data_IF_447728909408
#
_entry.id   IF_447728909408
#
_cell.length_a   1.000
_cell.length_b   1.000
_cell.length_c   1.000
_cell.angle_alpha   90.00
_cell.angle_beta   90.00
_cell.angle_gamma   90.00
#
_symmetry.space_group_name_H-M   'P 1'
#
loop_
_entity.id
_entity.type
_entity.pdbx_description
1 polymer ?
#
# COMPACT_ATOMS: atom_id res chain seq x y z
N UNK A 1 4.61 33.98 -0.09
CA UNK A 1 4.27 33.25 -1.69
C UNK A 1 3.38 31.81 -1.70
N UNK A 2 1.98 31.83 -2.18
CA UNK A 2 1.16 31.38 -2.31
C UNK A 2 1.65 29.87 -2.45
N UNK A 3 1.79 28.88 -1.76
CA UNK A 3 2.54 27.37 -2.42
C UNK A 3 1.04 26.82 -3.64
N UNK A 4 1.47 26.47 -4.75
CA UNK A 4 0.70 25.77 -5.86
C UNK A 4 0.38 25.23 -5.49
N UNK A 5 -1.19 24.73 -6.12
CA UNK A 5 -2.05 23.38 -5.76
C UNK A 5 -0.96 22.11 -6.91
N UNK A 6 -0.10 21.95 -6.21
CA UNK A 6 -0.01 20.48 -6.73
C UNK A 6 -0.90 19.55 -6.79
N UNK A 7 -0.99 19.31 -7.56
CA UNK A 7 -2.23 18.14 -8.54
C UNK A 7 -2.33 16.79 -7.60
N UNK A 8 -2.80 16.53 -6.44
CA UNK A 8 -2.75 15.00 -5.36
C UNK A 8 -3.79 14.47 -6.03
N UNK A 9 -3.42 13.37 -6.67
CA UNK A 9 -4.19 11.89 -6.71
C UNK A 9 -4.42 10.98 -5.95
N UNK A 10 -5.52 10.59 -4.78
CA UNK A 10 -5.73 9.77 -4.01
C UNK A 10 -6.60 8.52 -5.01
N UNK A 11 -6.17 7.71 -5.13
CA UNK A 11 -6.59 6.31 -5.97
C UNK A 11 -6.45 4.88 -5.09
N UNK A 12 -7.54 4.35 -5.33
CA UNK A 12 -7.06 2.40 -5.42
C UNK A 12 -6.01 1.93 -5.96
N UNK A 13 -5.00 1.48 -5.69
CA UNK A 13 -3.49 0.34 -6.36
C UNK A 13 -4.71 -0.30 -7.02
N UNK A 14 -4.04 -0.77 -8.36
CA UNK A 14 -4.25 -1.75 -9.20
C UNK A 14 -3.19 -2.80 -9.83
N UNK A 15 -3.98 -3.92 -10.31
CA UNK A 15 -2.59 -4.95 -10.88
C UNK A 15 -1.17 -4.47 -11.43
N UNK A 16 -1.49 -3.39 -11.87
CA UNK A 16 -0.76 -2.90 -12.74
C UNK A 16 0.19 -1.87 -11.99
N UNK A 17 0.40 -1.27 -10.29
CA UNK A 17 1.15 -1.02 -9.45
C UNK A 17 1.71 -1.64 -8.67
N UNK A 18 1.63 -3.58 -8.96
CA UNK A 18 2.03 -4.49 -8.30
C UNK A 18 3.77 -3.77 -7.85
N UNK A 19 4.69 -4.08 -8.73
CA UNK A 19 5.48 -3.86 -8.84
C UNK A 19 5.92 -2.23 -8.15
N UNK A 20 5.41 -0.74 -8.10
CA UNK A 20 5.77 -0.23 -7.69
C UNK A 20 5.39 -0.18 -6.12
N UNK A 21 4.38 -0.62 -5.53
CA UNK A 21 3.64 -1.02 -4.23
C UNK A 21 4.80 -1.99 -3.70
N UNK A 22 5.50 -3.23 -4.53
CA UNK A 22 6.58 -3.95 -3.89
C UNK A 22 7.82 -2.58 -3.64
N UNK A 23 8.37 -2.18 -4.62
CA UNK A 23 9.34 -0.91 -4.24
C UNK A 23 9.17 0.05 -3.19
N UNK A 24 8.06 0.16 -2.81
CA UNK A 24 7.45 1.50 -2.10
C UNK A 24 7.81 0.69 -0.91
N UNK A 25 7.28 -1.05 -0.43
CA UNK A 25 7.87 -1.89 0.95
C UNK A 25 8.80 -2.07 0.77
N UNK A 26 9.63 -2.60 0.14
CA UNK A 26 11.31 -1.99 0.18
C UNK A 26 11.84 -0.95 1.17
N UNK A 27 11.26 -0.07 0.10
CA UNK A 27 12.08 1.32 0.60
C UNK A 27 11.42 1.35 2.30
N UNK A 28 10.20 0.87 2.40
CA UNK A 28 10.04 1.47 3.61
C UNK A 28 10.86 0.67 5.01
N UNK A 29 11.06 -0.95 4.15
CA UNK A 29 11.35 -1.98 5.36
C UNK A 29 12.94 -1.18 5.13
N UNK A 30 13.51 -0.63 4.58
CA UNK A 30 14.63 -0.38 4.25
C UNK A 30 15.42 1.19 5.18
N UNK A 31 14.07 2.07 5.45
CA UNK A 31 14.16 3.13 6.24
C UNK A 31 13.76 2.96 7.41
N UNK A 32 13.18 1.57 8.02
CA UNK A 32 12.80 1.21 9.19
C UNK A 32 14.13 -0.28 9.69
N UNK A 33 14.65 -0.30 9.49
CA UNK A 33 15.91 -1.27 9.20
C UNK A 33 15.41 -2.63 8.97
N UNK A 34 13.82 -3.41 8.53
CA UNK A 34 13.42 -4.34 8.69
C UNK A 34 13.19 -4.87 6.97
N UNK A 35 14.38 -4.51 6.14
CA UNK A 35 14.22 -4.68 4.80
C UNK A 35 14.89 -6.42 4.92
N UNK A 36 15.37 -7.39 5.97
CA UNK A 36 15.78 -8.79 5.94
C UNK A 36 14.34 -9.36 6.31
N UNK A 37 13.47 -8.45 6.77
CA UNK A 37 12.14 -9.20 7.21
C UNK A 37 10.94 -9.27 6.24
N UNK A 38 11.24 -8.52 5.20
CA UNK A 38 10.63 -8.16 4.08
C UNK A 38 10.65 -10.19 3.16
N UNK A 39 9.96 -10.96 3.38
CA UNK A 39 10.16 -12.28 2.58
C UNK A 39 9.45 -12.37 1.14
N UNK A 40 8.22 -11.44 1.23
CA UNK A 40 7.58 -11.49 -0.11
C UNK A 40 7.95 -11.33 -1.14
N UNK A 41 7.47 -11.18 -2.36
CA UNK A 41 7.88 -10.74 -3.95
C UNK A 41 6.59 -10.04 -4.34
N UNK A 42 7.06 -9.85 -5.70
CA UNK A 42 5.44 -8.88 -5.89
C UNK A 42 4.80 -9.85 -6.95
N UNK A 43 4.81 -10.91 -6.95
CA UNK A 43 4.40 -12.00 -7.50
C UNK A 43 3.15 -12.21 -6.17
N UNK A 44 3.56 -12.29 -5.11
CA UNK A 44 2.79 -12.75 -4.00
C UNK A 44 1.61 -11.72 -3.81
N UNK A 45 2.08 -9.95 -3.83
CA UNK A 45 1.43 -9.25 -4.21
C UNK A 45 0.43 -9.09 -5.12
N UNK A 46 1.17 -9.69 -6.22
CA UNK A 46 -0.12 -10.14 -7.47
C UNK A 46 -1.24 -10.96 -6.57
N UNK A 47 -0.46 -12.03 -6.50
CA UNK A 47 -1.60 -13.12 -6.38
C UNK A 47 -2.81 -12.83 -5.00
N UNK A 48 -1.87 -12.61 -3.85
CA UNK A 48 -2.98 -12.34 -2.55
C UNK A 48 -3.36 -10.64 -2.56
N UNK A 49 -3.11 -9.49 -3.01
CA UNK A 49 -3.80 -8.38 -3.41
C UNK A 49 -4.80 -8.19 -4.60
N UNK A 50 -4.40 -8.65 -5.33
CA UNK A 50 -5.64 -8.49 -6.64
C UNK A 50 -6.87 -9.78 -7.41
N UNK A 51 -6.87 -10.89 -6.61
CA UNK A 51 -7.70 -12.19 -7.09
C UNK A 51 -9.10 -11.83 -6.60
N UNK A 52 -10.04 -12.94 -6.71
CA UNK A 52 -11.16 -12.70 -6.23
C UNK A 52 -11.82 -12.48 -5.06
N UNK A 53 -10.50 -12.94 -4.22
CA UNK A 53 -11.00 -12.47 -2.46
C UNK A 53 -9.60 -11.98 -2.26
N UNK A 54 -9.16 -10.47 -2.12
CA UNK A 54 -7.54 -9.89 -2.09
C UNK A 54 -7.60 -10.27 -0.61
N UNK A 55 -6.64 -10.61 0.06
CA UNK A 55 -6.09 -10.19 1.32
C UNK A 55 -5.78 -8.98 1.73
N UNK A 56 -5.99 -7.89 1.06
CA UNK A 56 -5.42 -6.62 1.46
C UNK A 56 -5.79 -5.70 0.47
N UNK A 57 -5.74 -4.71 0.71
CA UNK A 57 -6.17 -3.06 -0.34
C UNK A 57 -4.81 -2.36 -0.35
N UNK A 58 -5.11 -1.71 -1.26
CA UNK A 58 -3.86 -0.26 -1.35
C UNK A 58 -4.38 1.04 -1.52
N UNK A 59 -3.97 2.12 -1.52
CA UNK A 59 -4.25 3.38 -1.58
C UNK A 59 -2.70 3.76 -1.91
N UNK A 60 -2.86 4.32 -3.37
CA UNK A 60 -1.43 5.33 -4.08
C UNK A 60 -2.03 7.01 -4.32
N UNK A 61 -1.09 7.81 -3.75
CA UNK A 61 -1.05 8.79 -3.77
C UNK A 61 -0.26 9.00 -4.92
N UNK A 62 -0.56 9.96 -5.63
CA UNK A 62 0.25 10.77 -6.60
C UNK A 62 0.31 12.25 -6.71
N UNK A 63 1.57 12.92 -7.28
CA UNK A 63 1.96 14.52 -7.11
C UNK A 63 2.48 14.78 -7.81
N UNK A 64 1.57 15.70 -9.23
CA UNK A 64 1.72 15.58 -10.51
C UNK A 64 1.67 14.66 -11.29
N UNK A 65 1.25 13.07 -11.05
CA UNK A 65 1.52 12.08 -11.76
C UNK A 65 2.13 11.10 -11.67
N UNK A 66 3.25 11.48 -10.62
CA UNK A 66 4.18 10.62 -10.38
C UNK A 66 3.55 10.14 -8.82
N UNK A 67 4.35 8.89 -8.42
CA UNK A 67 4.21 7.93 -7.49
C UNK A 67 4.41 8.88 -5.99
N UNK A 68 4.02 9.02 -5.00
CA UNK A 68 4.48 9.94 -4.08
C UNK A 68 4.36 8.90 -2.48
N UNK A 69 3.12 7.89 -2.69
CA UNK A 69 3.06 7.67 -1.12
C UNK A 69 2.19 5.98 -1.52
N UNK A 70 2.12 5.52 -0.59
CA UNK A 70 1.47 4.09 -0.64
C UNK A 70 1.03 4.07 0.85
N UNK A 71 -0.51 3.40 0.91
CA UNK A 71 -0.91 3.23 1.72
C UNK A 71 -1.58 1.62 1.61
N UNK A 72 -1.02 0.34 2.28
CA UNK A 72 -1.26 -1.01 2.49
C UNK A 72 -2.14 -1.14 3.48
N UNK A 73 -3.32 -1.72 3.07
CA UNK A 73 -4.08 -1.98 4.56
C UNK A 73 -5.05 -3.50 4.24
N UNK A 74 -5.44 -4.23 5.68
CA UNK A 74 -6.13 -5.02 5.33
C UNK A 74 -7.07 -5.44 6.75
N UNK A 75 -8.29 -6.33 6.56
CA UNK A 75 -9.33 -6.20 7.25
C UNK A 75 -8.82 -7.17 9.04
N UNK A 76 -9.06 -6.68 9.79
CA UNK A 76 -8.99 -6.90 11.11
C UNK A 76 -10.49 -7.56 11.61
N UNK A 77 -10.39 -8.70 13.15
CA UNK A 77 -11.49 -8.21 14.09
C UNK A 77 -11.14 -7.75 15.02
N UNK A 78 -11.44 -6.91 16.06
CA UNK A 78 -10.74 -6.66 17.52
C UNK A 78 -11.77 -7.49 17.91
N UNK A 79 -11.40 -8.46 18.98
CA UNK A 79 -11.72 -9.23 19.95
C UNK A 79 -12.24 -8.81 21.11
N UNK A 80 -11.72 -7.77 21.53
CA UNK A 80 -11.86 -6.71 22.52
C UNK A 80 -13.05 -5.49 22.81
N UNK A 81 -13.06 -5.32 21.18
CA UNK A 81 -14.64 -3.92 21.03
C UNK A 81 -15.35 -5.01 20.18
N UNK A 82 -14.98 -6.19 20.11
CA UNK A 82 -16.35 -6.81 19.13
C UNK A 82 -16.84 -6.76 17.56
N UNK A 83 -15.77 -5.71 17.10
CA UNK A 83 -16.17 -4.98 15.54
C UNK A 83 -15.04 -5.13 14.66
N UNK A 84 -15.58 -5.26 13.14
CA UNK A 84 -14.62 -5.24 12.04
C UNK A 84 -13.48 -3.72 11.83
N UNK A 85 -12.55 -3.54 11.91
CA UNK A 85 -11.47 -2.85 11.45
C UNK A 85 -10.45 -2.98 10.32
N UNK A 86 -9.60 -2.43 10.28
CA UNK A 86 -8.33 -2.60 9.39
C UNK A 86 -7.23 -2.08 10.46
N UNK A 87 -6.02 -3.03 9.34
CA UNK A 87 -4.76 -2.85 9.44
C UNK A 87 -4.15 -1.92 8.82
N UNK A 88 -2.82 -0.99 9.22
CA UNK A 88 -2.24 -0.44 8.22
C UNK A 88 -0.77 -0.64 8.68
#
# INVERSE_FOLDING_TARGET
MPQRATDILLRPGTIDDVETIYAALLRLGTHIGANQDIKSTADDLRTYGFGEKPAFSTLIVEIGGEFAGLCLYFPIFSTWMGRPGVYV
#
